data_IF_552983553914
#
_entry.id   IF_552983553914
#
_cell.length_a   1.000
_cell.length_b   1.000
_cell.length_c   1.000
_cell.angle_alpha   90.00
_cell.angle_beta   90.00
_cell.angle_gamma   90.00
#
_symmetry.space_group_name_H-M   'P 1'
#
loop_
_entity.id
_entity.type
_entity.pdbx_description
1 polymer ?
#
# COMPACT_ATOMS: atom_id res chain seq x y z
N UNK A 1 -10.61 9.77 13.31
CA UNK A 1 -11.31 8.68 12.84
C UNK A 1 -12.56 9.90 12.81
N UNK A 2 -12.73 10.90 13.19
CA UNK A 2 -13.81 11.74 12.79
C UNK A 2 -14.13 12.27 11.77
N UNK A 3 -13.39 12.67 11.05
CA UNK A 3 -13.76 13.00 9.41
C UNK A 3 -14.57 11.63 8.42
N UNK A 4 -13.82 10.56 8.73
CA UNK A 4 -14.29 9.17 8.04
C UNK A 4 -16.04 9.18 8.29
N UNK A 5 -16.17 9.32 9.75
CA UNK A 5 -17.86 9.04 10.12
C UNK A 5 -18.23 10.34 9.19
N UNK A 6 -17.66 11.46 9.30
CA UNK A 6 -18.68 12.46 8.91
C UNK A 6 -19.15 12.90 7.27
N UNK A 7 -17.82 12.40 6.81
CA UNK A 7 -17.79 12.05 5.15
C UNK A 7 -18.44 10.93 4.90
N UNK A 8 -18.92 9.61 5.65
CA UNK A 8 -19.21 8.17 5.20
C UNK A 8 -18.58 7.18 4.17
N UNK A 9 -16.98 8.01 4.14
CA UNK A 9 -15.89 7.32 3.28
C UNK A 9 -15.18 5.93 4.55
N UNK A 10 -15.18 4.71 4.27
CA UNK A 10 -14.42 3.90 5.39
C UNK A 10 -12.97 4.75 4.58
N UNK A 11 -12.01 4.56 6.01
CA UNK A 11 -10.83 5.37 6.42
C UNK A 11 -10.08 3.72 6.49
N UNK A 12 -8.85 3.45 5.24
CA UNK A 12 -7.99 2.29 5.72
C UNK A 12 -6.85 2.53 5.91
N UNK A 13 -6.08 2.71 6.68
CA UNK A 13 -4.70 3.06 7.79
C UNK A 13 -3.67 1.62 7.25
N UNK A 14 -2.68 1.94 7.01
CA UNK A 14 -1.81 1.68 6.55
C UNK A 14 -0.43 1.94 6.96
N UNK A 15 0.39 1.37 7.89
CA UNK A 15 1.69 1.91 8.31
C UNK A 15 2.70 1.39 7.24
N UNK A 16 3.98 2.70 6.92
CA UNK A 16 4.69 2.54 5.80
C UNK A 16 6.28 1.96 6.71
N UNK A 17 6.89 1.12 6.79
CA UNK A 17 7.92 1.20 7.41
C UNK A 17 9.13 0.93 6.06
N UNK A 18 10.43 1.03 6.28
CA UNK A 18 11.66 0.56 5.19
C UNK A 18 12.03 -0.32 4.89
N UNK A 19 10.93 -1.52 5.19
CA UNK A 19 10.58 -2.97 5.21
C UNK A 19 8.83 -3.20 4.42
N UNK A 20 8.52 -1.91 3.89
CA UNK A 20 7.35 -2.03 3.69
C UNK A 20 7.29 -1.92 1.64
N UNK A 21 7.35 -3.03 0.64
CA UNK A 21 7.46 -2.68 -0.64
C UNK A 21 6.23 -2.23 -1.26
N UNK A 22 6.84 -2.06 -2.48
CA UNK A 22 5.02 -1.35 -3.63
C UNK A 22 4.32 -2.82 -3.88
N UNK A 23 5.16 -3.71 -3.88
CA UNK A 23 3.85 -5.00 -4.00
C UNK A 23 3.41 -5.42 -2.61
N UNK A 24 3.35 -4.61 -1.47
CA UNK A 24 3.00 -4.87 -0.30
C UNK A 24 1.47 -3.79 -0.49
N UNK A 25 1.94 -2.77 -0.89
CA UNK A 25 0.54 -1.28 -1.04
C UNK A 25 -0.05 -1.62 -2.47
N UNK A 26 0.45 -1.98 -3.61
CA UNK A 26 -0.29 -1.92 -4.48
C UNK A 26 -1.03 -3.46 -5.46
N UNK A 27 0.04 -4.77 -4.76
CA UNK A 27 -0.37 -6.23 -5.01
C UNK A 27 0.69 -6.63 -5.93
N UNK A 28 0.72 -7.85 -6.17
CA UNK A 28 1.68 -8.95 -6.55
C UNK A 28 1.06 -9.98 -7.35
N UNK A 29 1.78 -10.35 -8.94
CA UNK A 29 1.84 -11.74 -8.79
C UNK A 29 1.92 -13.16 -8.01
N UNK A 30 0.59 -14.00 -7.58
CA UNK A 30 0.82 -15.06 -6.61
C UNK A 30 0.53 -16.12 -7.11
N UNK A 31 1.13 -17.13 -6.67
CA UNK A 31 0.80 -18.24 -7.51
C UNK A 31 -0.24 -18.94 -7.15
N UNK A 32 -0.77 -19.58 -8.17
CA UNK A 32 -1.84 -20.42 -8.10
C UNK A 32 -2.06 -21.85 -8.87
N UNK A 33 -2.50 -22.61 -7.79
CA UNK A 33 -2.55 -24.23 -8.34
C UNK A 33 -3.68 -23.91 -9.04
N UNK A 34 -3.74 -24.48 -10.22
CA UNK A 34 -5.26 -24.77 -10.90
C UNK A 34 -5.66 -26.03 -10.98
N UNK A 35 -6.98 -26.88 -11.52
CA UNK A 35 -7.58 -27.41 -11.11
C UNK A 35 -6.99 -28.84 -11.61
N UNK A 36 -5.73 -28.66 -12.84
CA UNK A 36 -5.08 -29.09 -13.72
C UNK A 36 -3.70 -30.10 -12.58
N UNK A 37 -3.67 -29.45 -11.37
CA UNK A 37 -2.28 -29.47 -11.15
C UNK A 37 -0.77 -28.95 -11.74
N UNK A 38 -0.91 -27.63 -12.69
CA UNK A 38 0.07 -26.79 -12.99
C UNK A 38 -0.22 -25.60 -11.88
N UNK A 39 0.82 -24.62 -12.01
CA UNK A 39 1.15 -23.39 -11.24
C UNK A 39 1.06 -22.64 -12.01
N UNK A 40 0.18 -21.73 -12.28
CA UNK A 40 -0.47 -20.45 -12.84
C UNK A 40 0.37 -19.32 -11.99
N UNK A 41 0.21 -17.96 -12.33
CA UNK A 41 0.09 -16.45 -11.44
C UNK A 41 -0.86 -15.91 -11.76
N UNK A 42 -1.45 -15.02 -10.39
CA UNK A 42 -3.05 -14.51 -10.77
C UNK A 42 -2.32 -13.44 -9.74
N UNK A 43 -2.36 -12.04 -10.51
CA UNK A 43 -2.71 -10.39 -9.76
C UNK A 43 -3.69 -10.76 -8.93
N UNK A 44 -3.20 -10.38 -7.51
CA UNK A 44 -3.62 -10.05 -5.89
C UNK A 44 -3.81 -8.72 -5.79
N UNK A 45 -4.36 -8.14 -5.76
CA UNK A 45 -4.56 -6.75 -5.11
C UNK A 45 -4.36 -6.28 -3.98
N UNK A 46 -3.48 -5.58 -3.66
CA UNK A 46 -2.76 -4.76 -2.29
C UNK A 46 -3.55 -3.94 -1.89
N UNK A 47 -3.77 -4.04 -0.45
CA UNK A 47 -4.85 -2.79 0.33
C UNK A 47 -5.25 -1.78 -0.06
N UNK A 48 -3.72 -0.87 -0.73
CA UNK A 48 -4.04 0.73 -1.38
C UNK A 48 -4.83 0.92 -2.94
N UNK A 49 -4.49 -0.51 -3.88
CA UNK A 49 -5.34 -0.24 -5.19
C UNK A 49 -6.66 -1.10 -4.58
N UNK A 50 -7.05 -2.08 -3.67
CA UNK A 50 -8.32 -2.01 -3.11
C UNK A 50 -9.37 -0.91 -2.55
N UNK A 51 -8.55 -0.51 -1.79
CA UNK A 51 -9.20 0.64 -1.52
C UNK A 51 -9.48 2.00 -2.22
N UNK A 52 -8.65 1.84 -3.21
CA UNK A 52 -8.80 2.93 -4.82
C UNK A 52 -10.01 2.24 -5.17
N UNK A 53 -9.72 1.34 -5.94
CA UNK A 53 -11.01 0.70 -6.04
C UNK A 53 -12.50 1.12 -5.70
N UNK A 54 -12.48 0.78 -4.44
CA UNK A 54 -13.71 0.79 -3.76
C UNK A 54 -14.30 2.60 -3.05
N UNK A 55 -12.91 3.55 -3.65
CA UNK A 55 -13.73 4.89 -3.37
C UNK A 55 -13.30 5.06 -1.54
N UNK A 56 -12.30 3.99 -1.42
CA UNK A 56 -12.27 4.28 0.38
C UNK A 56 -11.21 5.32 0.03
N UNK A 57 -11.01 5.66 1.90
CA UNK A 57 -10.11 7.19 1.84
C UNK A 57 -8.76 6.08 2.55
N UNK A 58 -7.53 6.62 1.65
CA UNK A 58 -6.12 5.93 2.23
C UNK A 58 -5.31 6.57 2.92
N UNK A 59 -4.94 6.52 4.35
CA UNK A 59 -4.35 7.10 5.32
C UNK A 59 -3.28 6.51 5.22
N UNK A 60 -2.24 6.63 4.77
CA UNK A 60 -0.32 6.43 4.68
C UNK A 60 0.18 7.12 5.92
N UNK A 61 0.13 6.33 7.17
CA UNK A 61 0.92 6.41 8.50
C UNK A 61 2.41 6.46 8.66
N UNK A 62 3.33 7.09 8.86
CA UNK A 62 4.93 7.10 8.28
C UNK A 62 5.33 7.02 7.23
N UNK A 63 5.31 8.13 6.69
CA UNK A 63 5.85 8.14 4.83
C UNK A 63 7.49 8.58 5.29
N UNK A 64 8.36 8.00 5.34
CA UNK A 64 9.69 7.97 5.78
C UNK A 64 10.15 9.34 4.89
N UNK A 65 10.23 10.37 6.15
CA UNK A 65 10.70 12.11 5.72
C UNK A 65 12.18 11.52 5.57
N UNK A 66 12.37 11.73 4.24
CA UNK A 66 13.88 11.85 4.15
C UNK A 66 14.01 13.30 4.14
N UNK A 67 14.41 13.46 4.98
CA UNK A 67 15.79 14.08 5.44
C UNK A 67 17.10 13.55 5.22
N UNK A 68 16.91 14.75 3.58
CA UNK A 68 18.34 14.26 2.73
C UNK A 68 19.05 15.38 4.14
N UNK A 69 20.17 15.22 4.73
CA UNK A 69 20.99 16.50 5.71
C UNK A 69 21.95 16.60 4.44
N UNK A 70 22.43 16.46 3.04
CA UNK A 70 23.19 16.36 2.33
C UNK A 70 23.41 17.25 1.41
N UNK A 71 22.77 18.33 1.53
CA UNK A 71 22.95 19.46 0.30
C UNK A 71 23.23 20.85 1.59
N UNK A 72 24.48 21.16 1.76
CA UNK A 72 24.83 22.78 2.77
C UNK A 72 25.17 22.53 3.64
N UNK A 73 26.52 22.09 3.58
CA UNK A 73 27.49 23.28 3.91
C UNK A 73 28.83 22.06 3.63
N UNK A 74 30.05 23.07 3.13
CA UNK A 74 31.14 22.65 2.84
C UNK A 74 31.94 22.64 4.47
N UNK A 75 33.30 21.78 4.03
CA UNK A 75 34.53 21.79 4.49
C UNK A 75 35.37 20.66 4.68
#
# INVERSE_FOLDING_TARGET
MALAQLTGHPITRLNLSDQTDLSDLFGSDVPVVTDDGSISFRWEDGPVLRAIKRGEWVLLDEVPFSESPCLINCA
#
